data_IF_862766292319
#
_entry.id   IF_862766292319
#
_cell.length_a   1.000
_cell.length_b   1.000
_cell.length_c   1.000
_cell.angle_alpha   90.00
_cell.angle_beta   90.00
_cell.angle_gamma   90.00
#
_symmetry.space_group_name_H-M   'P 1'
#
loop_
_entity.id
_entity.type
_entity.pdbx_description
1 polymer ?
#
# COMPACT_ATOMS: atom_id res chain seq x y z
N UNK A 1 20.56 -31.41 -5.41
CA UNK A 1 20.18 -30.40 -5.92
C UNK A 1 18.88 -30.56 -5.57
N UNK A 2 17.74 -31.56 -6.02
CA UNK A 2 16.56 -31.30 -5.17
C UNK A 2 16.34 -31.15 -3.74
N UNK A 3 16.84 -31.49 -2.39
CA UNK A 3 16.90 -31.17 -1.22
C UNK A 3 17.25 -30.00 -0.92
N UNK A 4 18.00 -29.36 -1.43
CA UNK A 4 18.51 -27.73 -1.35
C UNK A 4 16.96 -26.90 -1.54
N UNK A 5 16.48 -27.21 -2.69
CA UNK A 5 15.56 -26.00 -3.07
C UNK A 5 14.33 -26.44 -2.24
N UNK A 6 13.81 -27.78 -1.62
CA UNK A 6 12.77 -28.16 -1.01
C UNK A 6 12.94 -27.23 -0.01
N UNK A 7 14.33 -27.21 1.12
CA UNK A 7 14.64 -26.12 2.06
C UNK A 7 14.05 -24.96 1.89
N UNK A 8 14.82 -24.32 0.52
CA UNK A 8 14.37 -23.09 0.52
C UNK A 8 12.71 -22.61 0.37
N UNK A 9 12.40 -24.00 -0.76
CA UNK A 9 10.98 -23.87 -0.44
C UNK A 9 9.87 -23.46 1.02
N UNK A 10 10.78 -24.45 1.61
CA UNK A 10 9.57 -24.66 2.90
C UNK A 10 10.04 -23.24 3.78
N UNK A 11 11.13 -22.87 3.30
CA UNK A 11 11.94 -21.45 4.62
C UNK A 11 10.62 -20.48 3.66
N UNK A 12 10.78 -20.54 2.64
CA UNK A 12 10.02 -19.14 2.12
C UNK A 12 8.43 -19.54 2.20
N UNK A 13 8.21 -20.29 2.27
CA UNK A 13 6.84 -20.82 2.38
C UNK A 13 6.17 -20.21 4.21
N UNK A 14 7.26 -20.58 5.28
CA UNK A 14 7.20 -20.16 6.29
C UNK A 14 6.81 -18.14 6.80
N UNK A 15 8.05 -18.04 5.58
CA UNK A 15 8.22 -16.88 5.68
C UNK A 15 7.06 -15.79 5.35
N UNK A 16 6.30 -16.61 4.61
CA UNK A 16 4.98 -16.02 3.80
C UNK A 16 3.71 -16.57 4.54
N UNK A 17 3.63 -17.51 5.46
CA UNK A 17 3.16 -17.83 5.99
C UNK A 17 3.19 -16.72 7.84
N UNK A 18 4.11 -16.32 7.84
CA UNK A 18 4.33 -15.35 9.06
C UNK A 18 4.08 -14.09 8.63
N UNK A 19 3.87 -13.74 7.40
CA UNK A 19 3.99 -12.45 6.56
C UNK A 19 2.02 -12.39 6.84
N UNK A 20 1.22 -12.92 6.50
CA UNK A 20 0.38 -13.46 6.10
C UNK A 20 -0.39 -13.21 7.76
N UNK A 21 -0.13 -14.47 8.72
CA UNK A 21 -0.45 -14.14 10.27
C UNK A 21 -0.19 -12.38 10.83
N UNK A 22 0.76 -11.96 10.52
CA UNK A 22 1.36 -10.82 10.77
C UNK A 22 0.51 -9.57 10.30
N UNK A 23 0.09 -9.66 8.97
CA UNK A 23 -1.10 -9.01 8.26
C UNK A 23 -2.30 -9.15 8.57
N UNK A 24 -2.51 -10.24 8.72
CA UNK A 24 -3.81 -9.91 9.46
C UNK A 24 -4.35 -10.07 10.78
N UNK A 25 -3.74 -10.46 11.66
CA UNK A 25 -3.90 -10.09 13.09
C UNK A 25 -3.19 -8.92 13.50
N UNK A 26 -1.98 -8.36 13.50
CA UNK A 26 -1.31 -7.34 14.30
C UNK A 26 -1.58 -6.04 13.36
N UNK A 27 -1.64 -6.01 12.15
CA UNK A 27 -1.74 -4.96 11.05
C UNK A 27 -2.64 -3.95 11.26
N UNK A 28 -3.76 -4.09 11.23
CA UNK A 28 -4.47 -3.18 11.21
C UNK A 28 -4.70 -1.86 11.95
N UNK A 29 -4.23 -2.13 13.13
CA UNK A 29 -4.61 -0.75 13.99
C UNK A 29 -2.44 -0.55 14.29
N UNK A 30 -2.00 -1.80 14.18
CA UNK A 30 -0.71 -1.05 14.34
C UNK A 30 0.17 0.05 13.64
N UNK A 31 -0.13 -0.34 11.89
CA UNK A 31 0.44 1.14 10.91
C UNK A 31 0.14 1.89 11.13
N UNK A 32 -1.12 2.65 11.66
CA UNK A 32 -1.67 3.79 11.40
C UNK A 32 -0.40 4.35 12.92
N UNK A 33 -0.42 3.44 13.65
CA UNK A 33 -0.04 3.86 15.04
C UNK A 33 1.78 4.70 14.57
N UNK A 34 2.08 3.03 14.01
CA UNK A 34 3.43 4.03 13.75
C UNK A 34 3.57 4.69 12.86
N UNK A 35 2.91 4.68 12.08
CA UNK A 35 2.66 6.20 10.56
C UNK A 35 3.07 7.56 11.32
N UNK A 36 1.53 7.59 12.09
CA UNK A 36 1.75 8.73 13.44
C UNK A 36 3.05 9.06 13.97
N UNK A 37 3.37 8.18 14.84
CA UNK A 37 4.53 8.05 15.75
C UNK A 37 5.83 8.41 14.58
N UNK A 38 5.77 8.42 13.69
CA UNK A 38 6.84 8.59 12.84
C UNK A 38 6.73 9.84 12.07
N UNK A 39 5.34 10.28 11.95
CA UNK A 39 5.20 11.99 11.74
C UNK A 39 5.57 12.59 12.40
N UNK A 40 4.88 12.52 13.72
CA UNK A 40 5.61 13.18 14.83
C UNK A 40 6.85 13.54 15.15
N UNK A 41 7.74 12.21 14.98
CA UNK A 41 9.11 12.29 15.12
C UNK A 41 10.17 13.06 14.10
N UNK A 42 9.16 13.47 12.80
CA UNK A 42 9.96 13.81 12.02
C UNK A 42 10.16 15.07 11.41
N UNK A 43 8.35 15.74 11.70
CA UNK A 43 8.15 16.82 11.44
C UNK A 43 6.70 17.40 12.11
N UNK A 44 6.91 17.38 13.67
CA UNK A 44 5.82 18.40 14.34
C UNK A 44 5.38 19.09 13.90
N UNK A 45 6.20 20.33 12.62
CA UNK A 45 5.32 21.38 12.88
C UNK A 45 4.62 21.40 11.05
N UNK A 46 5.05 20.34 10.48
CA UNK A 46 4.54 20.34 9.07
C UNK A 46 3.07 19.26 9.71
N UNK A 47 2.45 18.23 10.27
CA UNK A 47 1.36 18.09 11.38
C UNK A 47 0.27 18.74 11.85
N UNK A 48 0.71 20.27 12.28
CA UNK A 48 0.06 20.78 12.73
C UNK A 48 -0.49 22.12 11.64
N UNK A 49 -0.09 22.32 10.96
CA UNK A 49 -0.14 23.41 9.93
C UNK A 49 -1.11 22.60 8.96
N UNK A 50 -1.10 21.18 8.49
CA UNK A 50 -1.91 20.77 7.68
C UNK A 50 -3.61 20.06 8.45
N UNK A 51 -2.93 19.99 9.78
CA UNK A 51 -4.08 19.82 10.57
C UNK A 51 -5.15 20.87 10.60
N UNK A 52 -4.84 21.76 10.54
CA UNK A 52 -5.41 23.51 10.70
C UNK A 52 -5.74 23.59 9.74
N UNK A 53 -5.42 23.80 8.14
CA UNK A 53 -5.24 23.75 6.71
C UNK A 53 -6.76 23.44 6.29
N UNK A 54 -6.97 22.09 6.58
CA UNK A 54 -8.45 21.39 6.27
C UNK A 54 -9.26 21.69 6.64
N UNK A 55 -10.47 22.35 6.24
CA UNK A 55 -11.82 22.29 6.63
C UNK A 55 -12.19 21.16 5.80
N UNK A 56 -13.10 20.66 6.37
CA UNK A 56 -13.90 19.45 5.96
C UNK A 56 -14.88 19.73 4.80
N UNK A 57 -14.99 19.19 3.45
CA UNK A 57 -15.65 19.57 2.71
C UNK A 57 -16.43 17.53 2.62
N UNK A 58 -17.77 18.17 2.61
CA UNK A 58 -18.34 16.67 2.72
C UNK A 58 -18.61 15.99 1.26
N UNK A 59 -18.71 15.04 1.81
CA UNK A 59 -18.52 13.67 0.06
C UNK A 59 -19.48 14.22 -0.19
N UNK A 60 -18.95 14.89 -1.98
CA UNK A 60 -20.13 14.98 -3.10
C UNK A 60 -20.44 13.51 -3.29
N UNK A 61 -21.44 12.81 -2.97
CA UNK A 61 -22.21 11.31 -3.13
C UNK A 61 -22.57 11.62 -4.56
N UNK A 62 -21.70 11.28 -5.44
CA UNK A 62 -22.24 11.01 -6.93
C UNK A 62 -23.74 10.45 -7.29
N UNK A 63 -24.87 10.95 -7.81
CA UNK A 63 -25.68 10.59 -8.12
C UNK A 63 -25.74 9.40 -8.30
N UNK A 64 -25.59 7.85 -8.62
CA UNK A 64 -25.18 6.92 -9.78
C UNK A 64 -26.50 5.69 -9.99
N UNK A 65 -26.90 5.04 -10.74
CA UNK A 65 -27.70 4.53 -11.46
C UNK A 65 -27.44 3.00 -10.74
N UNK A 66 -28.20 2.16 -9.72
CA UNK A 66 -28.50 1.14 -9.26
C UNK A 66 -28.47 -0.07 -10.56
N UNK A 67 -29.03 -0.17 -11.58
CA UNK A 67 -28.81 -1.40 -12.55
C UNK A 67 -27.30 -1.40 -12.96
N UNK A 68 -26.72 -0.28 -13.32
CA UNK A 68 -25.36 -0.43 -14.11
C UNK A 68 -24.16 -0.95 -12.96
N UNK A 69 -24.42 -0.59 -11.59
CA UNK A 69 -23.73 -0.86 -10.46
C UNK A 69 -23.60 -2.48 -10.35
N UNK A 70 -24.66 -3.37 -10.67
CA UNK A 70 -24.85 -4.74 -10.43
C UNK A 70 -24.14 -5.34 -11.68
N UNK A 71 -23.76 -4.77 -12.92
CA UNK A 71 -23.37 -5.15 -14.26
C UNK A 71 -22.06 -4.37 -13.60
N UNK A 72 -21.96 -3.89 -13.71
CA UNK A 72 -20.24 -3.37 -12.96
C UNK A 72 -19.39 -4.09 -11.74
N UNK A 73 -20.42 -4.05 -10.67
CA UNK A 73 -19.77 -4.85 -10.18
C UNK A 73 -19.58 -6.39 -10.38
N UNK A 74 -20.55 -7.14 -11.05
CA UNK A 74 -20.29 -8.75 -11.16
C UNK A 74 -19.07 -8.60 -12.38
N UNK A 75 -19.03 -7.77 -13.43
CA UNK A 75 -18.06 -7.61 -14.02
C UNK A 75 -16.67 -7.33 -13.58
N UNK A 76 -16.64 -6.70 -12.52
CA UNK A 76 -14.89 -6.69 -11.50
C UNK A 76 -14.94 -7.92 -10.78
N UNK A 77 -15.96 -8.16 -10.25
CA UNK A 77 -15.80 -9.91 -9.62
C UNK A 77 -15.14 -10.56 -10.44
N UNK A 78 -15.67 -10.67 -11.26
CA UNK A 78 -14.87 -11.74 -12.70
C UNK A 78 -14.26 -11.40 -13.10
N UNK A 79 -13.55 -10.31 -13.26
CA UNK A 79 -12.14 -9.20 -13.42
C UNK A 79 -11.37 -10.00 -12.49
N UNK A 80 -11.93 -9.82 -11.28
CA UNK A 80 -10.72 -9.77 -9.89
C UNK A 80 -10.59 -11.58 -10.03
N UNK A 81 -11.36 -11.99 -10.09
CA UNK A 81 -11.50 -13.99 -10.04
C UNK A 81 -10.48 -14.62 -11.22
N UNK A 82 -10.64 -14.23 -12.10
CA UNK A 82 -9.60 -14.15 -13.82
C UNK A 82 -8.44 -14.34 -13.58
N UNK A 83 -8.29 -12.37 -12.79
CA UNK A 83 -6.47 -12.56 -12.91
C UNK A 83 -6.13 -13.02 -11.26
N UNK A 84 -6.95 -13.19 -10.52
CA UNK A 84 -6.53 -14.18 -9.26
C UNK A 84 -6.13 -15.69 -9.93
N UNK A 85 -6.78 -16.03 -10.92
CA UNK A 85 -6.68 -17.51 -11.33
C UNK A 85 -5.76 -17.89 -12.28
N UNK A 86 -5.33 -16.81 -12.99
CA UNK A 86 -3.81 -16.33 -13.72
C UNK A 86 -2.76 -16.48 -12.81
N UNK A 87 -2.65 -15.63 -11.80
CA UNK A 87 -1.86 -15.65 -10.70
C UNK A 87 -1.03 -16.92 -10.17
N UNK A 88 -2.23 -17.85 -10.18
CA UNK A 88 -2.35 -18.82 -8.88
C UNK A 88 -1.90 -20.12 -9.90
N UNK A 89 -1.90 -19.78 -11.28
CA UNK A 89 -1.09 -20.85 -12.58
C UNK A 89 0.49 -20.57 -11.85
N UNK A 90 0.51 -19.27 -11.95
CA UNK A 90 1.86 -18.50 -12.37
C UNK A 90 2.45 -19.17 -10.88
N UNK A 91 2.12 -19.21 -9.82
CA UNK A 91 2.53 -19.28 -8.64
C UNK A 91 2.44 -21.04 -8.50
N UNK A 92 1.95 -21.76 -9.61
CA UNK A 92 2.40 -23.27 -9.57
C UNK A 92 4.26 -23.42 -10.10
N UNK A 93 4.56 -22.39 -10.47
CA UNK A 93 5.98 -22.68 -11.10
C UNK A 93 6.54 -22.44 -9.39
N UNK A 94 7.52 -23.32 -8.84
CA UNK A 94 8.48 -23.28 -7.50
C UNK A 94 9.40 -21.58 -7.28
N UNK A 95 8.98 -21.18 -6.48
CA UNK A 95 9.74 -20.13 -6.60
C UNK A 95 9.32 -18.97 -6.68
N UNK A 96 9.10 -18.66 -8.04
CA UNK A 96 9.04 -17.94 -9.46
C UNK A 96 7.69 -17.62 -8.98
N UNK A 97 6.90 -18.14 -9.04
CA UNK A 97 5.32 -18.08 -9.15
C UNK A 97 4.86 -17.20 -7.77
N UNK A 98 5.53 -17.45 -6.70
CA UNK A 98 5.60 -16.31 -5.27
C UNK A 98 6.07 -15.11 -5.46
N UNK A 99 7.12 -14.92 -5.99
CA UNK A 99 7.93 -13.63 -6.50
C UNK A 99 7.42 -12.81 -7.63
N UNK A 100 6.49 -13.27 -8.48
CA UNK A 100 5.99 -12.55 -9.35
C UNK A 100 4.74 -12.06 -8.78
N UNK A 101 4.03 -12.95 -7.97
CA UNK A 101 3.05 -12.53 -7.58
C UNK A 101 3.14 -11.28 -6.65
N UNK A 102 4.07 -11.44 -5.60
CA UNK A 102 4.68 -10.65 -5.22
C UNK A 102 4.69 -9.61 -5.43
N UNK A 103 5.46 -8.96 -6.51
CA UNK A 103 5.88 -8.05 -7.57
C UNK A 103 4.72 -7.37 -8.01
N UNK A 104 3.88 -8.42 -8.54
CA UNK A 104 2.46 -7.95 -8.97
C UNK A 104 1.69 -6.84 -7.85
N UNK A 105 2.02 -7.19 -6.67
CA UNK A 105 0.82 -6.72 -6.27
C UNK A 105 1.19 -5.47 -5.01
N UNK A 106 2.44 -5.09 -6.00
CA UNK A 106 3.58 -3.98 -5.14
C UNK A 106 2.52 -2.73 -5.09
N UNK A 107 1.90 -2.59 -6.19
CA UNK A 107 0.95 -1.04 -6.04
C UNK A 107 0.07 -1.31 -5.18
N UNK A 108 -0.93 -1.97 -4.81
CA UNK A 108 -1.53 -1.95 -3.81
C UNK A 108 -0.91 -2.15 -2.30
N UNK A 109 0.45 -2.76 -2.25
CA UNK A 109 0.89 -2.84 -0.84
C UNK A 109 1.44 -1.08 -0.89
N UNK A 110 1.73 -0.53 -1.74
CA UNK A 110 2.51 0.81 -1.66
C UNK A 110 0.83 1.89 -1.20
N UNK A 111 -0.29 1.68 -1.76
CA UNK A 111 -1.20 2.21 -1.32
C UNK A 111 -1.58 1.86 0.09
N UNK A 112 -1.54 0.78 0.78
CA UNK A 112 -2.07 0.56 1.71
C UNK A 112 -0.77 1.07 3.08
N UNK A 113 0.37 1.30 2.36
CA UNK A 113 0.92 2.16 3.05
C UNK A 113 1.01 3.46 3.53
N UNK A 114 0.13 4.26 2.12
CA UNK A 114 0.10 5.79 2.43
C UNK A 114 -1.00 6.01 2.24
N UNK A 115 -1.59 5.15 2.74
CA UNK A 115 -3.27 5.00 3.27
C UNK A 115 -3.77 6.34 4.29
N UNK A 116 -2.91 5.99 5.31
CA UNK A 116 -3.59 7.26 5.82
C UNK A 116 -3.06 8.54 5.80
N UNK A 117 -2.33 8.56 5.24
CA UNK A 117 -1.64 10.12 4.32
C UNK A 117 -2.84 10.77 3.67
N UNK A 118 -3.23 9.59 2.33
CA UNK A 118 -4.22 9.73 1.40
C UNK A 118 -5.70 10.15 2.41
N UNK A 119 -6.23 9.30 3.03
CA UNK A 119 -7.30 9.67 3.62
C UNK A 119 -7.95 10.21 4.51
N UNK A 120 -6.30 10.52 5.50
CA UNK A 120 -6.78 11.78 7.00
C UNK A 120 -5.94 12.33 6.67
N UNK A 121 -4.66 12.95 6.09
CA UNK A 121 -4.15 13.62 5.61
C UNK A 121 -4.33 14.71 4.44
N UNK A 122 -4.59 14.47 3.51
CA UNK A 122 -4.94 14.79 2.40
C UNK A 122 -6.18 14.99 2.18
N UNK A 123 -7.34 14.45 2.54
CA UNK A 123 -8.69 14.17 2.51
C UNK A 123 -9.30 13.85 1.53
N UNK A 124 -8.57 12.65 0.65
CA UNK A 124 -9.22 12.25 -0.32
C UNK A 124 -10.43 11.74 -0.09
N UNK A 125 -11.18 11.83 -1.24
CA UNK A 125 -12.54 10.65 -1.70
C UNK A 125 -11.63 9.25 -2.66
N UNK A 126 -12.23 8.33 -2.29
CA UNK A 126 -12.16 7.05 -2.78
C UNK A 126 -11.93 6.66 -4.01
N UNK A 127 -12.42 8.44 -5.21
CA UNK A 127 -11.90 8.37 -6.66
C UNK A 127 -10.88 9.32 -6.68
N UNK A 128 -10.76 10.46 -6.22
CA UNK A 128 -9.58 11.22 -5.96
C UNK A 128 -8.29 10.30 -5.49
N UNK A 129 -8.44 9.88 -4.46
CA UNK A 129 -7.39 8.64 -3.97
C UNK A 129 -6.65 7.87 -5.77
N UNK A 130 -7.75 7.22 -6.17
CA UNK A 130 -7.69 6.45 -7.22
C UNK A 130 -6.49 7.38 -8.43
N UNK A 131 -7.49 8.43 -8.63
CA UNK A 131 -6.58 9.77 -9.84
C UNK A 131 -5.14 9.80 -8.74
N UNK A 132 -4.83 10.28 -7.83
CA UNK A 132 -3.76 10.16 -7.44
C UNK A 132 -2.37 9.12 -7.45
N UNK A 133 -3.51 7.89 -7.03
CA UNK A 133 -2.65 6.70 -7.49
C UNK A 133 -2.36 6.10 -8.96
N UNK A 134 -2.70 6.71 -10.09
CA UNK A 134 -2.57 6.38 -11.48
C UNK A 134 -1.60 7.52 -11.94
N UNK A 135 -1.82 9.19 -10.95
CA UNK A 135 -1.21 10.21 -11.51
C UNK A 135 0.41 9.60 -10.98
N UNK A 136 0.69 8.96 -9.95
CA UNK A 136 2.02 8.62 -9.47
C UNK A 136 2.44 7.23 -9.02
N UNK A 137 1.64 6.78 -10.33
CA UNK A 137 1.89 5.28 -10.62
C UNK A 137 3.54 4.68 -10.35
N UNK A 138 4.06 4.95 -11.08
CA UNK A 138 5.27 4.66 -10.72
C UNK A 138 6.15 4.62 -9.67
N UNK A 139 6.25 5.91 -8.80
CA UNK A 139 6.75 5.86 -7.52
C UNK A 139 5.78 4.95 -6.25
N UNK A 140 4.25 4.55 -6.73
CA UNK A 140 3.63 3.79 -5.87
C UNK A 140 4.24 1.80 -6.41
N UNK A 141 4.83 1.76 -7.80
CA UNK A 141 5.22 0.88 -8.26
C UNK A 141 6.36 0.96 -7.47
N UNK A 142 8.02 1.85 -7.41
CA UNK A 142 8.78 1.23 -6.96
C UNK A 142 8.91 1.09 -5.35
N UNK A 143 8.23 2.18 -4.69
CA UNK A 143 8.04 1.34 -3.31
C UNK A 143 7.43 0.53 -2.83
N UNK A 144 6.15 0.12 -3.94
CA UNK A 144 5.46 -1.75 -3.62
C UNK A 144 6.64 -2.81 -3.72
N UNK A 145 7.43 -2.42 -4.89
CA UNK A 145 8.18 -3.06 -5.38
C UNK A 145 9.70 -3.66 -4.18
N UNK A 146 10.07 -2.41 -3.44
CA UNK A 146 11.50 -2.23 -2.82
C UNK A 146 10.88 -2.87 -1.53
N UNK A 147 9.41 -2.33 -0.85
CA UNK A 147 9.32 -3.08 0.22
C UNK A 147 8.62 -4.62 0.18
N UNK A 148 8.09 -5.22 -1.03
CA UNK A 148 8.01 -6.48 -1.80
C UNK A 148 9.42 -7.21 -1.36
N UNK A 149 10.26 -6.91 -2.08
CA UNK A 149 11.52 -7.56 -1.55
C UNK A 149 11.96 -7.53 -0.03
N UNK A 150 12.05 -6.64 0.59
CA UNK A 150 12.25 -6.52 2.01
C UNK A 150 11.32 -7.61 2.52
N UNK A 151 10.24 -7.54 2.40
CA UNK A 151 8.91 -8.95 2.85
C UNK A 151 9.68 -10.14 2.49
N UNK A 152 10.54 -10.50 1.51
CA UNK A 152 11.00 -11.98 1.09
C UNK A 152 11.76 -12.39 1.84
N UNK A 153 12.72 -11.54 2.54
CA UNK A 153 13.54 -11.88 3.06
C UNK A 153 13.36 -12.65 4.46
N UNK A 154 13.51 -13.91 4.69
CA UNK A 154 13.56 -14.84 5.52
C UNK A 154 14.16 -13.98 6.64
N UNK A 155 12.91 -14.66 8.24
CA UNK A 155 13.30 -13.96 9.50
C UNK A 155 13.29 -12.57 9.43
N UNK A 156 13.53 -11.28 8.74
CA UNK A 156 13.46 -10.09 8.92
C UNK A 156 12.16 -9.57 8.15
N UNK A 157 11.28 -10.41 7.87
CA UNK A 157 9.35 -10.00 7.17
C UNK A 157 9.14 -9.02 8.43
N UNK A 158 9.41 -9.12 9.94
CA UNK A 158 8.49 -8.76 10.70
C UNK A 158 9.45 -6.72 10.35
N UNK A 159 10.43 -7.01 11.15
CA UNK A 159 11.17 -5.28 10.79
C UNK A 159 10.95 -4.55 9.74
N UNK A 160 11.25 -5.98 8.45
CA UNK A 160 11.13 -4.80 7.40
C UNK A 160 9.36 -4.30 7.12
N UNK A 161 8.32 -4.74 7.86
CA UNK A 161 7.12 -4.54 7.92
C UNK A 161 6.91 -3.19 8.38
N UNK A 162 7.64 -3.01 9.40
CA UNK A 162 7.87 -1.95 10.21
C UNK A 162 8.39 -0.84 9.45
N UNK A 163 9.72 -0.95 8.66
CA UNK A 163 10.33 -0.10 8.53
C UNK A 163 9.76 0.34 6.71
N UNK A 164 8.90 -0.32 6.54
CA UNK A 164 7.75 -0.12 5.21
C UNK A 164 6.91 0.77 5.10
N UNK A 165 6.28 0.59 6.59
CA UNK A 165 6.05 1.38 7.14
C UNK A 165 6.04 3.26 7.61
N UNK A 166 7.36 2.96 7.59
CA UNK A 166 7.89 4.07 8.45
C UNK A 166 8.60 4.78 7.09
N UNK A 167 8.99 3.79 6.29
CA UNK A 167 9.67 4.78 4.89
C UNK A 167 7.95 5.10 3.62
N UNK A 168 7.05 4.31 4.07
CA UNK A 168 5.39 5.17 3.43
C UNK A 168 5.16 6.49 4.30
N UNK A 169 5.42 6.63 5.60
CA UNK A 169 5.43 8.00 5.77
C UNK A 169 5.92 8.87 5.86
N UNK A 170 7.26 8.88 6.01
CA UNK A 170 8.19 9.63 5.05
C UNK A 170 8.53 10.10 3.76
N UNK A 171 8.27 9.28 3.05
CA UNK A 171 7.77 9.30 1.63
C UNK A 171 6.09 10.72 1.54
N UNK A 172 5.59 10.37 2.25
CA UNK A 172 3.97 10.91 2.73
C UNK A 172 4.10 12.57 3.14
N UNK A 173 5.69 12.52 3.97
CA UNK A 173 6.16 13.90 4.77
C UNK A 173 6.70 14.93 3.48
N UNK A 174 7.70 14.15 2.76
CA UNK A 174 8.09 14.47 1.25
C UNK A 174 7.90 15.18 0.23
N UNK A 175 6.29 14.28 -0.09
CA UNK A 175 5.38 14.94 -0.56
C UNK A 175 4.68 15.96 -0.12
N UNK A 176 4.31 16.29 0.75
CA UNK A 176 3.36 17.21 1.70
C UNK A 176 4.25 18.72 1.46
N UNK A 177 5.66 18.38 2.03
CA UNK A 177 7.03 19.61 2.12
C UNK A 177 6.64 20.30 0.46
N UNK A 178 6.85 19.10 -0.17
CA UNK A 178 7.06 19.85 -1.75
C UNK A 178 5.69 20.46 -2.48
N UNK A 179 4.80 20.39 -1.95
CA UNK A 179 3.40 20.79 -2.50
C UNK A 179 3.54 22.12 -1.49
N UNK A 180 4.01 22.56 -0.39
CA UNK A 180 3.63 23.67 0.51
C UNK A 180 4.92 24.37 -0.28
N UNK A 181 6.19 24.23 -0.57
CA UNK A 181 7.06 24.99 -1.05
C UNK A 181 6.32 25.59 -2.88
N UNK A 182 5.68 24.75 -3.40
CA UNK A 182 4.62 25.04 -4.34
C UNK A 182 3.88 25.92 -4.60
N UNK A 183 3.03 26.32 -2.84
CA UNK A 183 1.88 27.09 -2.69
C UNK A 183 2.85 28.56 -2.13
N UNK A 184 3.74 28.35 -1.66
CA UNK A 184 4.79 29.53 -1.19
C UNK A 184 5.22 30.27 -2.08
N UNK A 185 5.23 29.76 -3.05
CA UNK A 185 6.19 30.31 -3.93
C UNK A 185 4.96 31.00 -5.13
N UNK A 186 3.70 30.64 -5.36
CA UNK A 186 2.93 31.73 -6.04
C UNK A 186 2.22 32.91 -5.20
N UNK A 187 2.24 33.12 -4.29
CA UNK A 187 2.56 34.12 -3.22
C UNK A 187 3.52 35.28 -3.57
#
# INVERSE_FOLDING_TARGET
MGLVILHIQWIMLSNQFTIFVTKHIISPNLKEHIFRITIEMFDESLLSHLRQKQEFKPLQSMKYDPTLQIYVRGAEMIRSFLWKSILFVISLVPILGPLLYNQLSSIKRSFSLVQYYLYNLKNLNREQAMQYKYKHLTSFIYMGMSAGILEMLPIFSVFTMIGNVVGGALWSIEHLAEQDKLYSQQE
#
